data_IF_535377287721
#
_entry.id   IF_535377287721
#
_cell.length_a   1.000
_cell.length_b   1.000
_cell.length_c   1.000
_cell.angle_alpha   90.00
_cell.angle_beta   90.00
_cell.angle_gamma   90.00
#
_symmetry.space_group_name_H-M   'P 1'
#
loop_
_entity.id
_entity.type
_entity.pdbx_description
1 polymer ?
#
# COMPACT_ATOMS: atom_id res chain seq x y z
N UNK A 1 -6.75 18.02 6.53
CA UNK A 1 -5.34 16.92 7.04
C UNK A 1 -4.62 16.76 5.93
N UNK A 2 -3.57 17.43 6.46
CA UNK A 2 -2.26 17.31 5.08
C UNK A 2 -1.80 16.10 5.53
N UNK A 3 -1.48 14.98 4.31
CA UNK A 3 -0.63 14.05 4.66
C UNK A 3 0.34 13.94 3.74
N UNK A 4 1.06 13.13 4.20
CA UNK A 4 2.80 12.87 3.40
C UNK A 4 2.23 11.70 2.73
N UNK A 5 2.37 11.38 1.19
CA UNK A 5 1.95 10.23 0.97
C UNK A 5 3.17 9.94 -0.23
N UNK A 6 3.36 8.27 0.32
CA UNK A 6 4.05 7.69 -0.43
C UNK A 6 3.95 6.27 -0.86
N UNK A 7 4.03 5.61 -1.95
CA UNK A 7 3.26 4.25 -2.36
C UNK A 7 4.48 3.56 -3.59
N UNK A 8 4.96 2.18 -3.02
CA UNK A 8 5.47 1.80 -4.00
C UNK A 8 4.87 0.47 -4.79
N UNK A 9 5.30 0.48 -5.98
CA UNK A 9 4.59 -0.43 -6.95
C UNK A 9 6.12 -1.05 -7.67
N UNK A 10 5.76 -2.60 -7.71
CA UNK A 10 6.75 -3.46 -8.26
C UNK A 10 6.53 -3.44 -9.52
N UNK A 11 7.43 -3.63 -10.41
CA UNK A 11 7.63 -4.15 -11.80
C UNK A 11 8.32 -4.80 -12.40
N UNK A 12 8.04 -5.74 -12.72
CA UNK A 12 8.51 -6.60 -13.61
C UNK A 12 9.07 -6.60 -15.35
N UNK A 13 10.01 -6.43 -16.27
CA UNK A 13 10.34 -6.20 -17.45
C UNK A 13 9.56 -5.96 -17.90
N UNK A 14 8.56 -6.63 -18.32
CA UNK A 14 7.46 -6.63 -18.89
C UNK A 14 6.36 -5.42 -19.23
N UNK A 15 6.30 -4.83 -17.52
CA UNK A 15 5.53 -3.64 -17.23
C UNK A 15 6.50 -1.93 -17.41
N UNK A 16 7.92 -1.73 -17.44
CA UNK A 16 8.63 -0.86 -17.50
C UNK A 16 8.52 -0.34 -18.38
N UNK A 17 8.13 -0.56 -19.74
CA UNK A 17 8.34 0.30 -20.99
C UNK A 17 6.56 1.29 -21.00
N UNK A 18 5.56 0.92 -20.33
CA UNK A 18 4.27 1.05 -20.13
C UNK A 18 4.91 2.47 -19.18
N UNK A 19 5.72 2.30 -18.13
CA UNK A 19 5.94 3.03 -16.85
C UNK A 19 6.44 4.68 -17.48
N UNK A 20 8.00 3.50 -18.45
CA UNK A 20 8.48 4.60 -18.87
C UNK A 20 7.90 5.69 -19.76
N UNK A 21 6.80 5.41 -20.90
CA UNK A 21 5.73 6.17 -21.62
C UNK A 21 5.29 7.10 -21.17
N UNK A 22 4.44 6.50 -19.26
CA UNK A 22 3.56 7.57 -19.03
C UNK A 22 4.56 8.49 -18.15
N UNK A 23 5.57 8.07 -17.65
CA UNK A 23 6.31 9.24 -16.90
C UNK A 23 7.58 10.41 -18.04
N UNK A 24 7.93 9.62 -18.85
CA UNK A 24 8.35 10.29 -19.89
C UNK A 24 7.39 11.56 -20.85
N UNK A 25 5.92 11.39 -20.66
CA UNK A 25 4.95 11.90 -21.54
C UNK A 25 5.40 11.78 -22.75
N UNK A 26 5.61 10.35 -23.81
CA UNK A 26 6.38 9.40 -24.44
C UNK A 26 4.97 9.71 -25.65
N UNK A 27 3.49 9.64 -25.05
CA UNK A 27 2.48 9.03 -25.84
C UNK A 27 1.54 10.93 -26.32
N UNK A 28 1.16 10.81 -27.49
CA UNK A 28 0.82 12.12 -27.80
C UNK A 28 -0.86 12.53 -27.00
N UNK A 29 -1.47 11.02 -26.71
CA UNK A 29 -2.84 10.66 -26.27
C UNK A 29 -2.64 10.14 -24.44
N UNK A 30 -3.38 10.69 -23.75
CA UNK A 30 -3.24 9.71 -22.35
C UNK A 30 -5.25 9.08 -21.77
N UNK A 31 -5.67 8.37 -23.06
CA UNK A 31 -6.91 7.99 -22.89
C UNK A 31 -6.71 7.49 -21.41
N UNK A 32 -6.27 7.36 -20.99
CA UNK A 32 -6.40 5.94 -19.57
C UNK A 32 -6.21 7.38 -18.25
N UNK A 33 -5.38 8.24 -17.98
CA UNK A 33 -5.51 9.15 -17.64
C UNK A 33 -5.96 11.36 -18.36
N UNK A 34 -7.17 10.71 -18.35
CA UNK A 34 -8.22 12.33 -18.80
C UNK A 34 -7.66 13.64 -18.18
N UNK A 35 -6.84 13.53 -16.84
CA UNK A 35 -6.12 14.66 -15.92
C UNK A 35 -4.58 15.43 -16.29
N UNK A 36 -4.23 14.08 -17.29
CA UNK A 36 -3.03 14.90 -17.74
C UNK A 36 -3.25 16.03 -18.81
N UNK A 37 -2.62 17.49 -18.56
CA UNK A 37 -2.89 18.48 -19.35
C UNK A 37 -1.50 18.39 -20.33
N UNK A 38 -1.95 18.13 -21.54
CA UNK A 38 -0.71 18.06 -22.41
C UNK A 38 0.34 19.89 -22.85
N UNK A 39 -0.49 20.61 -22.64
CA UNK A 39 0.12 21.69 -22.74
C UNK A 39 0.85 22.60 -20.82
N UNK A 40 0.78 21.83 -20.28
CA UNK A 40 1.21 22.15 -18.85
C UNK A 40 2.61 21.05 -19.40
N UNK A 41 2.67 19.84 -19.88
CA UNK A 41 3.81 19.12 -19.36
C UNK A 41 5.01 19.60 -19.60
N UNK A 42 5.19 20.63 -20.03
CA UNK A 42 6.81 21.17 -19.94
C UNK A 42 6.53 21.71 -18.53
N UNK A 43 5.93 21.81 -17.95
CA UNK A 43 6.47 22.28 -16.15
C UNK A 43 7.06 21.49 -15.66
N UNK A 44 6.37 20.08 -15.99
CA UNK A 44 7.37 18.75 -15.36
C UNK A 44 8.98 18.63 -15.74
N UNK A 45 9.32 18.75 -14.58
CA UNK A 45 10.65 18.10 -14.64
C UNK A 45 11.20 16.89 -13.59
N UNK A 46 12.64 17.06 -14.20
CA UNK A 46 13.45 15.79 -13.60
C UNK A 46 14.48 16.30 -12.58
N UNK A 47 14.31 15.38 -11.41
CA UNK A 47 15.78 15.98 -10.19
C UNK A 47 16.49 14.60 -10.41
N UNK A 48 16.24 13.13 -11.18
CA UNK A 48 17.40 12.78 -11.69
C UNK A 48 16.55 11.94 -13.53
N UNK A 49 17.65 12.57 -13.82
CA UNK A 49 17.50 11.87 -15.51
C UNK A 49 17.50 11.13 -15.91
N UNK A 50 16.68 10.35 -16.67
CA UNK A 50 17.09 8.46 -17.18
C UNK A 50 18.20 8.05 -17.80
N UNK A 51 18.85 9.03 -19.01
CA UNK A 51 19.66 9.13 -19.57
C UNK A 51 19.30 7.70 -20.36
N UNK A 52 18.88 7.43 -21.03
CA UNK A 52 17.97 6.88 -22.15
C UNK A 52 16.47 6.38 -21.63
N UNK A 53 16.15 5.20 -22.06
CA UNK A 53 14.84 4.27 -21.71
C UNK A 53 15.20 3.69 -20.48
N UNK A 54 14.17 3.22 -19.63
CA UNK A 54 14.34 3.13 -18.13
C UNK A 54 14.47 1.16 -18.69
N UNK A 55 14.34 0.79 -19.52
CA UNK A 55 14.46 -0.87 -19.55
C UNK A 55 16.24 -1.07 -19.85
N UNK A 56 17.11 -0.03 -20.44
CA UNK A 56 18.56 0.20 -20.67
C UNK A 56 19.33 0.07 -19.59
N UNK A 57 18.43 1.54 -18.84
CA UNK A 57 19.33 1.56 -17.66
C UNK A 57 19.18 0.52 -16.18
N UNK A 58 17.76 -0.13 -16.02
CA UNK A 58 18.12 -1.06 -15.24
C UNK A 58 18.43 -2.08 -15.47
N UNK A 59 18.93 -2.46 -17.18
CA UNK A 59 19.70 -3.51 -17.38
C UNK A 59 21.25 -3.52 -17.46
N UNK A 60 21.66 -2.14 -17.63
CA UNK A 60 23.12 -1.60 -17.25
C UNK A 60 23.45 -1.69 -15.66
N UNK A 61 22.36 -1.39 -15.21
CA UNK A 61 22.49 -1.31 -13.32
C UNK A 61 22.74 -2.96 -13.04
N UNK A 62 21.78 -4.05 -13.60
CA UNK A 62 21.96 -5.53 -13.48
C UNK A 62 23.43 -5.86 -13.46
N UNK A 63 23.80 -5.94 -14.95
CA UNK A 63 25.03 -6.12 -15.36
C UNK A 63 26.13 -5.61 -14.77
N UNK A 64 26.23 -4.58 -14.48
CA UNK A 64 27.34 -4.02 -13.48
C UNK A 64 27.32 -4.65 -12.13
N UNK A 65 26.31 -4.37 -11.70
CA UNK A 65 26.23 -5.21 -9.96
C UNK A 65 26.17 -6.80 -10.43
N UNK A 66 26.54 -7.75 -11.21
CA UNK A 66 26.72 -8.85 -11.62
C UNK A 66 25.33 -9.81 -11.08
N UNK A 67 24.22 -9.30 -10.83
CA UNK A 67 22.95 -9.61 -10.70
C UNK A 67 22.12 -10.57 -11.24
N UNK A 68 21.57 -11.92 -11.17
CA UNK A 68 21.03 -13.02 -11.48
C UNK A 68 19.59 -12.62 -11.82
N UNK A 69 18.95 -12.54 -12.40
CA UNK A 69 17.89 -12.40 -13.28
C UNK A 69 17.12 -13.54 -13.52
N UNK A 70 15.41 -13.17 -13.43
CA UNK A 70 14.64 -14.84 -13.74
C UNK A 70 13.57 -14.15 -14.42
N UNK A 71 12.78 -14.58 -15.38
CA UNK A 71 11.79 -14.03 -15.61
C UNK A 71 10.84 -12.96 -15.57
N UNK A 72 10.10 -13.28 -13.95
CA UNK A 72 9.53 -12.85 -13.07
C UNK A 72 10.10 -11.88 -12.10
N UNK A 73 11.40 -11.78 -12.36
CA UNK A 73 11.92 -10.71 -11.63
C UNK A 73 11.46 -9.22 -11.44
N UNK A 74 11.05 -8.68 -10.66
CA UNK A 74 11.33 -7.25 -10.20
C UNK A 74 12.85 -6.56 -10.68
N UNK A 75 12.63 -5.94 -11.66
CA UNK A 75 13.81 -5.25 -11.79
C UNK A 75 13.59 -3.90 -12.06
N UNK A 76 12.35 -3.19 -11.68
CA UNK A 76 12.46 -2.27 -11.18
C UNK A 76 11.22 -1.72 -10.43
N UNK A 77 11.55 -0.90 -9.22
CA UNK A 77 10.66 -0.32 -8.24
C UNK A 77 10.16 0.99 -8.52
N UNK A 78 8.54 1.40 -8.69
CA UNK A 78 8.40 3.08 -9.19
C UNK A 78 7.43 3.34 -7.48
N UNK A 79 7.94 4.77 -7.16
CA UNK A 79 7.82 5.08 -6.19
C UNK A 79 6.89 6.55 -5.94
N UNK A 80 6.09 6.44 -5.93
CA UNK A 80 5.11 7.81 -6.15
C UNK A 80 4.97 8.37 -4.83
N UNK A 81 5.75 9.64 -4.85
CA UNK A 81 5.76 10.60 -3.95
C UNK A 81 5.10 12.09 -4.04
N UNK A 82 3.99 12.40 -3.07
CA UNK A 82 3.39 13.56 -3.11
C UNK A 82 3.30 14.34 -1.49
N UNK A 83 1.83 15.00 -1.32
CA UNK A 83 1.20 14.98 -0.36
C UNK A 83 0.12 15.80 -0.89
N UNK A 84 -1.38 15.39 0.05
CA UNK A 84 -2.87 15.89 -0.14
C UNK A 84 -2.80 17.28 -0.71
N UNK A 85 -3.56 17.37 -1.48
CA UNK A 85 -3.99 18.70 -2.13
C UNK A 85 -3.92 19.83 -1.43
N UNK A 86 -4.46 19.86 -0.44
CA UNK A 86 -4.68 20.70 0.18
C UNK A 86 -3.10 21.54 0.56
N UNK A 87 -2.70 20.44 1.22
CA UNK A 87 -1.27 20.82 1.35
C UNK A 87 -0.18 21.65 0.27
N UNK A 88 -0.15 20.41 -0.96
CA UNK A 88 0.67 21.03 -1.60
C UNK A 88 0.59 22.19 -3.32
N UNK A 89 -1.17 22.02 -2.76
CA UNK A 89 -1.36 23.40 -3.85
C UNK A 89 -1.02 24.93 -2.57
N UNK A 90 -0.67 24.97 -1.59
CA UNK A 90 -0.33 26.06 -0.72
C UNK A 90 0.98 26.27 -0.74
N UNK A 91 1.58 25.41 -1.21
CA UNK A 91 3.22 25.80 -1.77
C UNK A 91 3.72 26.79 -3.05
N UNK A 92 4.07 27.56 -3.10
CA UNK A 92 4.67 27.87 -4.21
C UNK A 92 5.72 26.92 -4.81
N UNK A 93 5.77 27.03 -6.08
CA UNK A 93 6.47 26.57 -7.07
C UNK A 93 7.89 25.86 -6.76
N UNK A 94 8.90 27.39 -5.93
CA UNK A 94 10.15 26.69 -5.26
C UNK A 94 9.94 25.58 -4.19
N UNK A 95 8.89 26.00 -3.47
CA UNK A 95 8.78 25.32 -2.15
C UNK A 95 8.14 24.22 -2.87
N UNK A 96 7.57 23.72 -3.61
CA UNK A 96 7.40 22.71 -4.33
C UNK A 96 8.31 21.63 -4.46
N UNK A 97 9.33 22.23 -5.29
CA UNK A 97 10.07 21.92 -5.75
C UNK A 97 11.32 21.19 -4.58
N UNK A 98 11.44 22.27 -3.31
CA UNK A 98 12.20 21.51 -2.13
C UNK A 98 11.59 20.47 -1.67
N UNK A 99 10.05 20.47 -1.76
CA UNK A 99 9.51 19.26 -1.02
C UNK A 99 9.73 17.90 -2.17
N UNK A 100 9.95 18.05 -3.38
CA UNK A 100 9.75 16.93 -3.57
C UNK A 100 11.88 16.68 -3.88
N UNK A 101 12.51 17.63 -3.79
CA UNK A 101 13.78 17.45 -3.51
C UNK A 101 14.28 16.25 -2.07
N UNK A 102 13.54 17.01 -1.01
CA UNK A 102 13.48 16.39 0.62
C UNK A 102 13.09 14.91 0.37
N UNK A 103 11.81 14.92 -0.15
CA UNK A 103 11.11 13.66 -0.73
C UNK A 103 11.74 12.42 -1.37
N UNK A 104 12.97 13.25 -2.57
CA UNK A 104 13.68 12.37 -3.28
C UNK A 104 15.02 11.64 -2.30
N UNK A 105 15.81 12.86 -1.63
CA UNK A 105 16.93 12.36 -0.37
C UNK A 105 16.50 11.66 0.34
N UNK A 106 14.90 11.51 1.01
CA UNK A 106 14.54 10.21 2.24
C UNK A 106 15.14 9.19 1.28
N UNK A 107 14.73 8.87 -0.17
CA UNK A 107 14.71 7.40 -0.93
C UNK A 107 16.19 7.23 -1.42
N UNK A 108 17.28 8.76 -1.70
CA UNK A 108 18.08 8.04 -1.55
C UNK A 108 19.39 7.51 -0.59
N UNK A 109 18.91 8.46 0.49
CA UNK A 109 19.67 7.53 1.98
C UNK A 109 19.52 6.09 2.08
N UNK A 110 18.12 5.22 1.62
CA UNK A 110 17.69 4.14 2.06
C UNK A 110 17.98 3.11 0.68
N UNK A 111 18.08 3.49 -0.41
CA UNK A 111 18.03 2.48 -1.74
C UNK A 111 19.41 2.88 -2.09
N UNK A 112 20.17 4.05 -2.43
CA UNK A 112 21.44 4.49 -2.87
C UNK A 112 20.94 5.47 -4.24
N UNK A 113 21.58 6.39 -4.07
CA UNK A 113 21.43 7.05 -5.30
C UNK A 113 21.70 6.73 -7.13
N UNK A 114 22.70 6.02 -6.95
CA UNK A 114 23.13 5.17 -7.73
C UNK A 114 22.51 4.25 -8.39
N UNK A 115 21.44 3.82 -7.33
CA UNK A 115 20.38 2.78 -8.44
C UNK A 115 19.09 3.38 -9.15
N UNK A 116 19.05 5.03 -8.84
CA UNK A 116 17.88 5.83 -9.15
C UNK A 116 18.28 5.04 -10.45
N UNK A 117 17.24 5.16 -11.61
CA UNK A 117 16.92 5.41 -12.72
C UNK A 117 16.42 6.56 -13.58
N UNK A 118 15.05 6.98 -12.85
CA UNK A 118 14.57 8.26 -12.85
C UNK A 118 13.88 8.88 -11.93
N UNK A 119 13.69 10.17 -11.76
CA UNK A 119 13.25 10.57 -10.78
C UNK A 119 12.36 12.17 -11.27
N UNK A 120 11.30 11.95 -11.90
CA UNK A 120 10.45 12.92 -12.29
C UNK A 120 9.40 13.25 -11.66
N UNK A 121 9.59 14.78 -11.55
CA UNK A 121 8.10 15.42 -10.77
C UNK A 121 6.82 16.25 -12.41
N UNK A 122 5.93 15.78 -12.01
CA UNK A 122 4.47 15.91 -12.87
C UNK A 122 4.17 16.78 -11.99
N UNK A 123 3.89 17.86 -13.02
CA UNK A 123 2.93 19.27 -12.87
C UNK A 123 1.93 19.69 -13.81
N UNK A 124 1.72 18.65 -14.46
CA UNK A 124 0.35 18.45 -15.46
C UNK A 124 -0.50 17.51 -15.31
N UNK A 125 -0.75 16.93 -14.22
CA UNK A 125 -2.12 16.50 -13.15
C UNK A 125 -2.70 17.42 -12.41
N UNK A 126 -3.80 17.08 -12.18
CA UNK A 126 -4.91 17.43 -10.53
C UNK A 126 -3.55 18.26 -9.19
N UNK A 127 -2.92 17.51 -8.87
CA UNK A 127 -1.96 17.22 -7.85
C UNK A 127 -0.76 16.92 -8.48
N UNK A 128 0.37 18.05 -8.05
CA UNK A 128 1.74 17.68 -8.42
C UNK A 128 1.83 16.07 -7.49
N UNK A 129 3.12 15.73 -8.24
CA UNK A 129 4.07 13.93 -7.83
C UNK A 129 4.96 13.81 -8.62
N UNK A 130 5.81 13.33 -7.77
CA UNK A 130 7.12 12.98 -8.53
C UNK A 130 6.64 11.30 -8.61
N UNK A 131 7.18 11.00 -9.35
CA UNK A 131 7.68 9.22 -9.66
C UNK A 131 9.05 9.05 -9.81
N UNK A 132 9.64 8.22 -8.83
CA UNK A 132 10.68 8.15 -8.65
C UNK A 132 10.98 6.60 -8.83
N UNK A 133 12.01 6.21 -9.38
CA UNK A 133 12.23 4.66 -10.48
C UNK A 133 13.40 4.03 -9.69
N UNK A 134 13.40 3.19 -9.59
CA UNK A 134 14.57 2.46 -8.58
C UNK A 134 15.12 1.60 -9.17
N UNK A 135 16.37 0.52 -9.65
CA UNK A 135 16.70 -1.01 -9.60
C UNK A 135 16.78 -1.26 -8.45
N UNK A 136 15.84 -2.70 -8.03
CA UNK A 136 16.10 -2.86 -6.34
C UNK A 136 17.08 -3.72 -6.41
N UNK A 137 18.50 -2.85 -6.32
CA UNK A 137 19.88 -4.03 -6.12
C UNK A 137 19.94 -3.59 -4.69
N UNK A 138 20.24 -4.24 -3.75
CA UNK A 138 20.77 -4.49 -2.15
C UNK A 138 22.13 -4.43 -2.58
N UNK A 139 22.18 -3.87 -0.87
CA UNK A 139 23.55 -3.67 -0.45
C UNK A 139 25.02 -4.71 -0.59
N UNK A 140 24.43 -6.10 -0.70
CA UNK A 140 25.03 -7.23 -1.31
C UNK A 140 25.43 -7.50 -2.84
N UNK A 141 24.47 -6.57 -3.72
CA UNK A 141 24.67 -7.22 -4.97
C UNK A 141 23.71 -7.78 -5.62
N UNK A 142 22.51 -8.06 -4.90
CA UNK A 142 21.46 -9.20 -5.42
C UNK A 142 20.24 -8.27 -5.35
N UNK A 143 19.38 -8.79 -7.03
CA UNK A 143 18.54 -8.06 -6.97
C UNK A 143 16.79 -8.65 -6.47
N UNK A 144 16.98 -7.69 -5.59
CA UNK A 144 15.24 -8.14 -4.64
C UNK A 144 15.12 -7.36 -4.02
N UNK A 145 13.48 -6.45 -4.87
CA UNK A 145 12.88 -6.01 -4.07
C UNK A 145 12.41 -6.60 -2.34
N UNK A 146 11.96 -7.63 -2.55
CA UNK A 146 11.41 -8.19 -1.18
C UNK A 146 12.14 -7.36 -0.15
N UNK A 147 13.59 -8.10 -0.20
CA UNK A 147 14.79 -7.56 1.18
C UNK A 147 15.16 -6.01 0.88
N UNK A 148 14.79 -5.07 0.13
CA UNK A 148 14.39 -3.60 0.33
C UNK A 148 13.33 -3.41 1.01
N UNK A 149 12.47 -3.61 0.23
CA UNK A 149 11.01 -2.94 0.99
C UNK A 149 10.44 -3.71 1.76
N UNK A 150 11.03 -5.13 1.74
CA UNK A 150 10.01 -6.22 3.33
C UNK A 150 8.72 -6.33 2.66
N UNK A 151 7.79 -6.76 3.60
CA UNK A 151 6.70 -7.69 3.77
C UNK A 151 5.36 -6.05 4.40
N UNK A 152 4.28 -6.63 4.34
CA UNK A 152 3.60 -5.70 4.60
C UNK A 152 3.71 -4.68 6.09
N UNK A 153 3.99 -5.25 6.96
CA UNK A 153 4.75 -4.69 8.14
C UNK A 153 5.93 -3.58 7.62
N UNK A 154 6.86 -3.97 7.13
CA UNK A 154 8.09 -3.03 6.90
C UNK A 154 7.46 -2.18 5.62
N UNK A 155 6.63 -2.25 5.14
CA UNK A 155 5.60 -1.30 4.06
C UNK A 155 4.71 -0.34 4.90
N UNK A 156 4.62 -0.40 6.17
CA UNK A 156 3.68 0.39 7.41
C UNK A 156 4.92 1.47 7.53
N UNK A 157 5.95 0.63 8.56
CA UNK A 157 7.52 1.38 8.65
C UNK A 157 7.76 2.49 7.68
N UNK A 158 7.56 1.82 6.23
CA UNK A 158 8.45 3.20 5.80
C UNK A 158 7.23 4.05 5.59
N UNK A 159 6.06 4.23 5.56
CA UNK A 159 4.99 5.39 5.67
C UNK A 159 5.24 6.26 6.73
N UNK A 160 5.35 5.48 8.21
CA UNK A 160 5.96 6.04 9.27
C UNK A 160 7.02 6.85 9.17
N UNK A 161 8.32 6.41 8.43
CA UNK A 161 9.83 7.11 8.37
C UNK A 161 9.77 8.26 7.37
N UNK A 162 8.85 8.11 6.48
CA UNK A 162 8.51 8.78 5.57
C UNK A 162 7.67 10.17 6.05
N UNK A 163 6.92 9.46 7.13
CA UNK A 163 5.92 11.00 7.61
C UNK A 163 6.91 12.06 8.70
N UNK A 164 7.58 10.41 9.13
CA UNK A 164 8.30 11.70 10.35
C UNK A 164 9.62 12.55 9.98
N UNK A 165 10.46 11.89 8.58
CA UNK A 165 11.35 12.82 8.11
C UNK A 165 10.63 14.16 7.65
N UNK A 166 9.70 14.03 7.08
CA UNK A 166 9.15 14.87 6.13
C UNK A 166 8.03 16.00 7.03
N UNK A 167 7.90 15.48 8.21
CA UNK A 167 7.04 16.52 9.28
C UNK A 167 8.08 17.07 9.92
N UNK A 168 9.18 16.87 10.00
CA UNK A 168 10.81 17.59 10.35
C UNK A 168 10.95 18.59 9.81
N UNK A 169 10.37 18.82 8.74
CA UNK A 169 10.46 20.13 7.60
C UNK A 169 9.16 20.96 7.45
N UNK A 170 7.81 20.03 7.56
CA UNK A 170 6.45 20.22 7.19
C UNK A 170 5.55 19.80 8.77
N UNK A 171 5.88 20.46 9.61
CA UNK A 171 5.07 20.38 10.92
C UNK A 171 3.25 19.95 10.61
N UNK A 172 2.82 20.62 9.71
CA UNK A 172 1.59 20.89 9.53
C UNK A 172 1.16 19.47 8.50
N UNK A 173 2.18 18.40 8.41
CA UNK A 173 1.83 17.37 8.11
C UNK A 173 1.40 16.62 9.08
N UNK A 174 0.19 15.48 8.73
CA UNK A 174 0.11 14.09 9.08
C UNK A 174 0.44 13.31 8.74
N UNK A 175 0.11 12.52 9.63
CA UNK A 175 0.30 10.45 9.61
C UNK A 175 -0.99 10.05 9.16
N UNK A 176 -1.35 9.65 7.96
CA UNK A 176 -1.93 9.20 7.67
C UNK A 176 -2.78 7.63 8.29
N UNK A 177 -3.75 7.22 8.55
CA UNK A 177 -4.08 6.16 9.41
C UNK A 177 -3.89 4.85 8.56
N UNK A 178 -3.45 3.79 9.07
CA UNK A 178 -3.22 2.68 8.64
C UNK A 178 -4.20 1.54 7.97
N UNK A 179 -3.91 1.27 6.91
CA UNK A 179 -5.26 0.87 6.24
C UNK A 179 -5.92 -0.36 6.99
N UNK A 180 -4.89 -1.38 7.50
CA UNK A 180 -5.06 -1.83 8.62
C UNK A 180 -6.71 -1.63 10.10
N UNK A 181 -6.51 0.00 10.17
CA UNK A 181 -7.19 0.50 11.63
C UNK A 181 -8.41 1.17 10.40
N UNK A 182 -8.31 1.45 9.24
CA UNK A 182 -9.09 2.20 8.27
C UNK A 182 -10.15 0.62 7.97
N UNK A 183 -9.97 0.04 7.82
CA UNK A 183 -10.14 -1.32 7.23
C UNK A 183 -10.68 -0.71 5.49
N UNK A 184 -10.11 0.44 5.18
CA UNK A 184 -10.24 0.69 3.42
C UNK A 184 -9.91 0.46 2.62
N UNK A 185 -10.68 -0.73 1.64
CA UNK A 185 -10.53 -1.37 0.50
C UNK A 185 -9.88 -0.21 -0.72
N UNK A 186 -8.83 -0.49 -1.47
CA UNK A 186 -8.50 0.47 -2.59
C UNK A 186 -9.61 0.09 -3.48
N UNK A 187 -10.29 1.35 -3.87
CA UNK A 187 -11.30 1.46 -5.02
C UNK A 187 -10.45 1.57 -6.31
N UNK A 188 -10.31 0.89 -7.28
CA UNK A 188 -9.87 0.85 -8.22
C UNK A 188 -9.90 2.14 -9.24
N UNK A 189 -9.00 2.74 -10.01
CA UNK A 189 -9.53 3.87 -10.54
C UNK A 189 -10.53 4.47 -11.55
N UNK A 190 -10.94 3.14 -12.42
CA UNK A 190 -11.78 3.39 -12.91
C UNK A 190 -13.03 3.43 -12.40
N UNK A 191 -13.61 2.76 -11.30
CA UNK A 191 -14.68 2.96 -10.52
C UNK A 191 -14.60 4.23 -10.14
N UNK A 192 -13.53 4.50 -9.31
CA UNK A 192 -13.87 6.06 -9.31
C UNK A 192 -14.27 7.20 -9.84
N UNK A 193 -13.57 6.95 -11.24
CA UNK A 193 -14.06 7.54 -12.35
C UNK A 193 -15.53 7.41 -12.79
N UNK A 194 -16.33 6.11 -12.63
CA UNK A 194 -17.38 6.35 -12.92
C UNK A 194 -18.28 6.33 -11.90
N UNK A 195 -18.22 6.46 -10.63
CA UNK A 195 -18.76 7.41 -10.11
C UNK A 195 -18.77 9.07 -9.67
N UNK A 196 -17.42 9.36 -10.09
CA UNK A 196 -17.38 11.35 -10.66
C UNK A 196 -18.13 11.04 -12.17
N UNK A 197 -18.03 10.57 -12.75
CA UNK A 197 -18.98 10.80 -14.09
C UNK A 197 -20.29 10.63 -13.39
N UNK A 198 -20.71 9.68 -12.35
CA UNK A 198 -22.44 9.33 -12.22
C UNK A 198 -22.83 10.96 -12.05
N UNK A 199 -21.97 11.48 -10.70
CA UNK A 199 -22.34 12.76 -10.37
C UNK A 199 -22.16 13.89 -11.03
N UNK A 200 -21.42 13.58 -11.80
CA UNK A 200 -21.20 15.10 -12.95
C UNK A 200 -22.31 15.48 -14.12
N UNK A 201 -22.70 13.40 -14.23
CA UNK A 201 -23.87 13.62 -15.08
C UNK A 201 -24.97 13.92 -14.76
N UNK A 202 -25.56 13.77 -13.15
CA UNK A 202 -26.62 14.12 -12.17
C UNK A 202 -26.92 15.34 -12.06
N UNK A 203 -25.76 16.30 -11.97
CA UNK A 203 -25.69 17.74 -12.10
C UNK A 203 -26.01 18.18 -12.98
N UNK A 204 -25.45 17.69 -14.14
CA UNK A 204 -25.81 17.97 -15.90
C UNK A 204 -27.10 17.78 -16.38
N UNK A 205 -27.87 16.68 -15.99
CA UNK A 205 -29.39 16.66 -15.71
C UNK A 205 -30.10 17.61 -15.41
N UNK A 206 -29.81 17.22 -13.99
CA UNK A 206 -30.48 18.43 -12.68
C UNK A 206 -30.43 20.26 -13.22
N UNK A 207 -29.66 20.36 -13.73
CA UNK A 207 -29.26 21.85 -14.42
C UNK A 207 -30.26 21.53 -15.97
N UNK A 208 -29.79 20.57 -17.04
CA UNK A 208 -31.01 20.69 -18.05
C UNK A 208 -32.64 21.15 -18.13
N UNK A 209 -32.70 20.31 -16.28
CA UNK A 209 -34.03 19.80 -16.18
C UNK A 209 -34.50 21.82 -15.48
N UNK A 210 -33.69 22.43 -14.60
CA UNK A 210 -34.18 22.74 -13.87
C UNK A 210 -34.35 24.69 -14.59
N UNK A 211 -33.88 24.86 -15.54
CA UNK A 211 -34.59 25.69 -17.35
C UNK A 211 -35.27 25.73 -18.37
N UNK A 212 -36.26 24.57 -18.23
CA UNK A 212 -37.25 23.86 -19.05
C UNK A 212 -38.26 24.94 -18.82
N UNK A 213 -38.33 25.36 -20.43
CA UNK A 213 -39.99 25.90 -20.87
C UNK A 213 -40.44 25.57 -21.51
N UNK A 214 -41.73 26.35 -21.72
CA UNK A 214 -42.46 25.66 -22.99
C UNK A 214 -41.73 25.55 -24.67
N UNK A 215 -41.03 26.37 -24.58
CA UNK A 215 -40.02 26.82 -25.98
C UNK A 215 -38.73 26.35 -25.88
N UNK A 216 -37.92 25.43 -24.98
CA UNK A 216 -36.66 25.01 -24.86
C UNK A 216 -36.97 23.39 -24.99
N UNK A 217 -38.12 22.77 -23.82
CA UNK A 217 -38.38 21.65 -23.18
C UNK A 217 -37.96 20.64 -24.21
N UNK A 218 -38.16 20.56 -25.76
CA UNK A 218 -37.42 19.39 -26.97
C UNK A 218 -36.59 19.35 -26.58
N UNK A 219 -35.16 20.03 -26.86
CA UNK A 219 -34.17 20.43 -27.06
C UNK A 219 -33.29 20.08 -25.41
N UNK A 220 -33.99 20.43 -24.54
CA UNK A 220 -33.77 20.18 -22.97
C UNK A 220 -33.81 18.45 -22.97
N UNK A 221 -34.70 18.21 -23.21
CA UNK A 221 -34.99 16.60 -22.97
C UNK A 221 -34.01 16.11 -23.73
N UNK A 222 -33.73 16.57 -25.03
CA UNK A 222 -32.42 15.97 -25.86
C UNK A 222 -31.64 15.73 -25.68
N UNK A 223 -30.97 16.81 -24.98
CA UNK A 223 -30.02 16.83 -23.87
C UNK A 223 -29.74 16.12 -22.91
N UNK A 224 -31.06 15.61 -22.37
CA UNK A 224 -31.12 15.06 -20.80
C UNK A 224 -31.01 13.94 -20.96
N UNK A 225 -31.66 13.38 -22.01
CA UNK A 225 -31.28 11.96 -22.85
C UNK A 225 -30.13 11.45 -23.68
N UNK A 226 -29.52 12.52 -23.97
CA UNK A 226 -27.86 12.12 -24.51
C UNK A 226 -27.17 12.05 -23.29
N UNK A 227 -27.43 12.67 -21.91
CA UNK A 227 -26.43 12.45 -21.23
C UNK A 227 -26.66 11.22 -20.19
N UNK A 228 -27.96 10.79 -20.06
CA UNK A 228 -28.54 9.72 -19.49
C UNK A 228 -27.78 8.58 -20.69
N UNK A 229 -27.78 8.62 -21.84
CA UNK A 229 -27.12 7.58 -22.94
C UNK A 229 -25.69 7.56 -22.45
N UNK A 230 -25.04 8.42 -22.49
CA UNK A 230 -23.79 8.33 -21.60
C UNK A 230 -23.30 7.81 -20.56
N UNK A 231 -24.02 7.84 -19.68
CA UNK A 231 -24.11 7.70 -18.00
C UNK A 231 -24.24 6.38 -18.04
N UNK A 232 -25.28 4.99 -18.92
CA UNK A 232 -25.35 4.29 -18.67
C UNK A 232 -24.35 3.20 -18.57
N UNK A 233 -22.93 3.11 -19.33
CA UNK A 233 -22.20 2.14 -19.47
C UNK A 233 -21.39 2.41 -18.14
N UNK A 234 -21.32 3.40 -17.16
CA UNK A 234 -20.53 3.81 -16.13
C UNK A 234 -21.53 3.07 -15.05
N UNK A 235 -23.03 3.17 -14.74
CA UNK A 235 -23.71 2.44 -14.52
C UNK A 235 -23.83 1.01 -13.96
N UNK A 236 -24.01 0.40 -15.29
CA UNK A 236 -24.01 -1.05 -15.30
C UNK A 236 -22.51 -1.56 -14.72
N UNK A 237 -21.12 -1.19 -14.63
CA UNK A 237 -20.23 -1.12 -14.48
C UNK A 237 -20.16 -1.01 -12.64
N UNK A 238 -20.74 0.28 -12.06
CA UNK A 238 -20.90 -0.02 -11.30
C UNK A 238 -21.85 -0.93 -10.25
N UNK A 239 -22.82 -1.03 -11.37
CA UNK A 239 -23.91 -2.48 -10.83
C UNK A 239 -23.10 -3.70 -10.50
N UNK A 240 -22.53 -3.77 -11.76
CA UNK A 240 -21.60 -5.47 -11.69
C UNK A 240 -20.56 -5.37 -10.67
N UNK A 241 -19.65 -4.06 -10.44
CA UNK A 241 -18.98 -3.92 -9.06
C UNK A 241 -19.35 -4.35 -7.73
N UNK A 242 -21.01 -3.63 -7.91
CA UNK A 242 -21.93 -3.99 -6.38
C UNK A 242 -22.48 -5.32 -6.57
N UNK A 243 -22.42 -6.32 -7.15
CA UNK A 243 -22.78 -7.10 -7.18
C UNK A 243 -21.56 -8.53 -6.27
N UNK A 244 -20.36 -8.29 -7.31
CA UNK A 244 -18.73 -8.60 -6.86
C UNK A 244 -18.97 -8.57 -5.25
N UNK A 245 -18.85 -6.79 -4.65
CA UNK A 245 -18.56 -6.78 -3.70
C UNK A 245 -19.43 -7.63 -2.57
N UNK A 246 -20.69 -7.59 -2.74
CA UNK A 246 -21.86 -8.35 -2.15
C UNK A 246 -21.46 -9.92 -1.47
N UNK A 247 -20.88 -10.27 -3.02
CA UNK A 247 -20.84 -11.59 -2.73
C UNK A 247 -19.60 -12.37 -2.26
N UNK A 248 -18.51 -11.54 -2.34
CA UNK A 248 -16.91 -10.73 -1.61
C UNK A 248 -17.88 -11.24 -0.19
N UNK A 249 -18.50 -10.01 0.40
CA UNK A 249 -18.71 -9.67 1.58
C UNK A 249 -19.25 -10.78 2.34
N UNK A 250 -20.16 -11.83 1.41
CA UNK A 250 -20.87 -12.59 1.59
C UNK A 250 -19.93 -13.97 2.43
N UNK A 251 -19.08 -14.38 1.26
CA UNK A 251 -17.90 -15.26 1.07
C UNK A 251 -17.11 -15.30 2.60
N UNK A 252 -16.54 -13.70 2.98
CA UNK A 252 -16.34 -13.43 3.92
C UNK A 252 -16.60 -13.28 5.64
N UNK A 253 -18.03 -13.08 5.41
CA UNK A 253 -18.95 -13.53 6.61
C UNK A 253 -19.12 -15.07 6.74
N UNK A 254 -18.60 -16.20 5.77
CA UNK A 254 -19.00 -17.42 6.33
C UNK A 254 -17.70 -17.68 7.03
N UNK A 255 -16.88 -17.48 5.99
CA UNK A 255 -15.38 -17.32 6.40
C UNK A 255 -15.00 -17.19 7.86
N UNK A 256 -15.68 -16.26 8.55
CA UNK A 256 -15.58 -15.52 9.90
C UNK A 256 -15.93 -16.35 10.00
N UNK A 257 -17.54 -16.97 10.34
CA UNK A 257 -18.17 -17.69 10.86
C UNK A 257 -17.24 -19.17 11.69
N UNK A 258 -16.31 -19.82 10.66
CA UNK A 258 -15.77 -20.97 10.59
C UNK A 258 -14.42 -20.54 11.53
N UNK A 259 -14.23 -19.24 11.33
CA UNK A 259 -12.92 -18.99 12.16
C UNK A 259 -13.50 -19.29 13.35
N UNK A 260 -14.51 -18.02 13.72
CA UNK A 260 -14.60 -17.89 15.31
C UNK A 260 -15.24 -19.97 15.90
N UNK A 261 -15.71 -20.64 15.13
CA UNK A 261 -16.07 -21.66 15.25
C UNK A 261 -14.84 -22.71 15.72
N UNK A 262 -13.80 -22.69 15.02
CA UNK A 262 -12.56 -23.06 15.48
C UNK A 262 -11.59 -22.65 16.56
N UNK A 263 -12.08 -21.70 17.01
CA UNK A 263 -11.04 -20.20 18.09
C UNK A 263 -12.19 -21.00 19.53
N UNK A 264 -13.58 -21.08 19.54
CA UNK A 264 -14.07 -21.64 20.20
C UNK A 264 -14.10 -23.41 20.73
N UNK A 265 -13.66 -24.08 19.61
CA UNK A 265 -13.43 -25.19 19.83
C UNK A 265 -12.03 -25.24 20.22
N UNK A 266 -10.60 -24.23 19.83
CA UNK A 266 -9.44 -24.24 20.86
C UNK A 266 -9.75 -23.60 21.46
N UNK A 267 -10.64 -22.47 22.45
CA UNK A 267 -10.78 -22.33 24.02
C UNK A 267 -10.95 -23.38 24.71
N UNK A 268 -12.00 -23.83 24.52
CA UNK A 268 -12.18 -24.92 25.33
C UNK A 268 -11.10 -26.38 25.21
N UNK A 269 -10.62 -26.45 24.50
CA UNK A 269 -9.40 -27.50 24.70
C UNK A 269 -8.21 -26.36 25.73
N UNK A 270 -7.79 -25.54 25.81
CA UNK A 270 -7.31 -24.37 26.33
C UNK A 270 -7.59 -24.99 27.68
N UNK A 271 -8.69 -24.67 27.86
CA UNK A 271 -9.48 -24.41 29.37
C UNK A 271 -9.38 -25.71 30.13
N UNK A 272 -9.85 -27.08 29.38
CA UNK A 272 -9.56 -28.40 29.76
C UNK A 272 -7.73 -28.64 29.71
N UNK A 273 -6.90 -28.16 29.18
CA UNK A 273 -5.43 -28.15 29.51
C UNK A 273 -5.54 -27.45 30.78
N UNK A 274 -5.75 -26.27 31.27
CA UNK A 274 -5.46 -25.69 32.42
C UNK A 274 -6.14 -26.20 33.44
N UNK A 275 -7.19 -26.57 33.24
CA UNK A 275 -7.56 -27.89 34.34
C UNK A 275 -6.39 -29.14 34.80
N UNK A 276 -6.44 -29.30 33.91
CA UNK A 276 -5.49 -30.78 34.40
C UNK A 276 -4.19 -29.87 34.54
N UNK A 277 -3.69 -29.51 34.26
CA UNK A 277 -2.78 -28.63 34.93
C UNK A 277 -2.93 -27.84 36.15
N UNK A 278 -3.77 -27.22 36.50
CA UNK A 278 -3.71 -26.94 38.24
C UNK A 278 -4.47 -28.17 39.00
N UNK A 279 -4.98 -29.51 38.40
CA UNK A 279 -5.16 -30.88 38.84
C UNK A 279 -3.27 -31.63 39.62
N UNK A 280 -3.10 -31.34 38.52
CA UNK A 280 -1.45 -32.23 38.54
C UNK A 280 -0.33 -30.90 39.56
N UNK A 281 -0.94 -29.44 39.63
CA UNK A 281 -0.01 -28.93 40.46
C UNK A 281 -0.49 -29.16 42.08
N UNK A 282 -1.57 -29.54 41.94
CA UNK A 282 -2.56 -29.43 43.03
C UNK A 282 -1.73 -31.13 44.00
N UNK A 283 -1.90 -32.39 43.17
CA UNK A 283 -0.66 -33.52 42.85
C UNK A 283 0.81 -33.60 43.77
N UNK A 284 0.84 -32.59 42.58
CA UNK A 284 2.66 -32.30 42.97
C UNK A 284 3.08 -31.07 44.21
N UNK A 285 2.04 -30.59 44.91
CA UNK A 285 2.05 -29.94 45.81
C UNK A 285 1.76 -31.39 47.37
N UNK A 286 0.80 -31.55 46.94
CA UNK A 286 0.99 -32.93 48.16
C UNK A 286 1.83 -33.64 48.26
N UNK A 287 2.53 -34.27 46.98
CA UNK A 287 3.66 -35.33 47.07
C UNK A 287 4.73 -33.81 47.73
N UNK A 288 5.13 -32.91 47.54
CA UNK A 288 6.09 -32.02 48.40
C UNK A 288 5.74 -32.21 49.81
N UNK A 289 4.48 -31.75 50.02
CA UNK A 289 4.16 -31.57 51.23
C UNK A 289 4.58 -33.31 52.32
N UNK A 290 4.29 -34.21 51.68
CA UNK A 290 4.27 -35.51 52.18
C UNK A 290 5.91 -35.65 52.22
N UNK A 291 7.20 -35.20 51.23
CA UNK A 291 8.26 -35.39 51.49
C UNK A 291 8.83 -34.63 53.00
N UNK A 292 7.88 -33.36 52.67
CA UNK A 292 8.67 -32.28 53.98
C UNK A 292 8.33 -33.00 55.17
N UNK A 293 7.21 -34.16 55.44
CA UNK A 293 6.98 -34.51 56.74
C UNK A 293 7.89 -35.74 57.11
N UNK A 294 8.75 -36.11 56.14
CA UNK A 294 9.61 -37.47 56.41
C UNK A 294 11.06 -37.02 57.10
N UNK A 295 11.23 -38.11 57.74
CA UNK A 295 12.78 -38.06 59.09
C UNK A 295 13.34 -36.88 57.93
N UNK A 296 14.43 -36.70 58.22
CA UNK A 296 15.62 -35.53 57.74
C UNK A 296 16.80 -36.92 57.17
N UNK A 297 16.66 -37.80 57.79
CA UNK A 297 17.74 -38.79 57.15
C UNK A 297 17.19 -39.66 55.98
N UNK A 298 15.72 -39.53 55.77
CA UNK A 298 15.21 -40.72 54.73
C UNK A 298 14.81 -39.58 53.67
N UNK A 299 14.69 -38.03 53.97
CA UNK A 299 14.44 -37.06 53.37
C UNK A 299 15.54 -36.77 52.23
N UNK A 300 17.40 -36.93 53.00
CA UNK A 300 18.34 -36.72 52.65
C UNK A 300 18.68 -37.83 51.38
N UNK A 301 18.11 -39.42 51.61
CA UNK A 301 18.71 -40.43 50.81
C UNK A 301 17.65 -40.24 49.24
N UNK A 302 15.95 -39.42 49.56
CA UNK A 302 15.16 -39.08 48.31
C UNK A 302 16.18 -38.73 47.52
N UNK A 303 17.00 -37.54 48.14
CA UNK A 303 17.53 -36.03 47.76
C UNK A 303 18.76 -36.63 46.49
N UNK A 304 19.64 -37.74 47.27
CA UNK A 304 20.77 -38.12 46.48
C UNK A 304 20.31 -39.00 45.67
N UNK A 305 19.03 -39.75 45.83
CA UNK A 305 18.54 -40.90 44.48
C UNK A 305 18.12 -39.92 43.64
N UNK A 306 17.30 -38.97 43.93
CA UNK A 306 16.56 -38.05 42.56
C UNK A 306 17.87 -37.70 42.07
N UNK A 307 19.11 -36.93 42.41
CA UNK A 307 20.00 -36.26 41.56
C UNK A 307 20.77 -37.40 40.96
N UNK A 308 21.15 -38.78 40.84
CA UNK A 308 20.90 -39.56 40.36
C UNK A 308 20.66 -39.67 39.03
N UNK A 309 19.45 -39.93 39.05
CA UNK A 309 18.07 -39.56 37.89
C UNK A 309 18.14 -38.75 37.28
N UNK A 310 18.49 -37.20 37.38
CA UNK A 310 19.20 -36.49 36.86
C UNK A 310 20.27 -36.03 35.93
N UNK A 311 21.24 -36.86 36.65
CA UNK A 311 22.25 -36.74 35.52
C UNK A 311 22.73 -38.36 33.89
N UNK A 312 21.58 -38.89 34.23
CA UNK A 312 21.40 -39.79 33.38
C UNK A 312 20.56 -39.95 32.49
N UNK A 313 20.12 -38.91 31.91
CA UNK A 313 18.94 -37.62 30.61
C UNK A 313 19.81 -36.70 29.85
#
# INVERSE_FOLDING_TARGET
MSYAIMRFQKCAAGGVPARNRHNERLKSEYKSNPKIDPNRSHLNYHLVEPNGKYKQRYTEMIEQAGCRTRANSVVMVETMLTASPEFISKLNPEEQRQYFERAAVFLYDRIGKEHVISAIVHMDETSPHMHLCFCPITKDGRLSAKDILGNRARMSEWQDDFYEYMHGFYPELERGLPSGVTHRKHIPPYLFRAMDNASKSYDAIMKALSDVNVFNAGKKRDEAVRVLGQLMPDLYKLQAQSKLIDEQAKAMREAIKEKDALLEEQDTELFALACKIDALQAEKDKAVAAIEMLPPDVRRVLEQKSNHYRIER
#
